data_IF_826909244819
#
_entry.id   IF_826909244819
#
_cell.length_a   1.000
_cell.length_b   1.000
_cell.length_c   1.000
_cell.angle_alpha   90.00
_cell.angle_beta   90.00
_cell.angle_gamma   90.00
#
_symmetry.space_group_name_H-M   'P 1'
#
loop_
_entity.id
_entity.type
_entity.pdbx_description
1 polymer ?
#
# COMPACT_ATOMS: atom_id res chain seq x y z
N UNK A 1 51.19 -2.69 -23.61
CA UNK A 1 50.72 -3.44 -25.30
C UNK A 1 49.39 -4.47 -24.39
N UNK A 2 48.39 -3.20 -24.55
CA UNK A 2 47.11 -3.55 -25.19
C UNK A 2 46.16 -5.51 -25.64
N UNK A 3 45.87 -5.64 -25.07
CA UNK A 3 44.39 -5.58 -25.72
C UNK A 3 42.72 -6.01 -24.68
N UNK A 4 41.90 -4.87 -25.17
CA UNK A 4 40.39 -5.47 -24.85
C UNK A 4 39.95 -6.71 -25.18
N UNK A 5 38.56 -6.70 -24.60
CA UNK A 5 38.12 -7.39 -24.91
C UNK A 5 35.99 -7.50 -24.25
N UNK A 6 35.92 -6.42 -24.55
CA UNK A 6 34.15 -6.08 -23.82
C UNK A 6 33.10 -6.96 -24.78
N UNK A 7 32.44 -8.20 -24.40
CA UNK A 7 31.89 -8.88 -25.45
C UNK A 7 30.75 -8.65 -24.76
N UNK A 8 29.83 -7.25 -25.34
CA UNK A 8 28.35 -7.91 -25.89
C UNK A 8 27.65 -8.74 -25.64
N UNK A 9 26.26 -8.01 -24.78
CA UNK A 9 25.06 -7.94 -24.68
C UNK A 9 24.32 -8.59 -26.32
N UNK A 10 23.89 -9.75 -25.82
CA UNK A 10 22.67 -9.60 -27.52
C UNK A 10 21.54 -10.78 -26.63
N UNK A 11 20.55 -9.69 -26.72
CA UNK A 11 18.94 -10.10 -26.87
C UNK A 11 18.62 -10.26 -28.19
N UNK A 12 17.83 -11.47 -28.35
CA UNK A 12 17.53 -11.39 -29.70
C UNK A 12 17.50 -12.95 -30.07
N UNK A 13 15.87 -13.70 -29.55
CA UNK A 13 15.79 -14.99 -30.36
C UNK A 13 14.83 -15.17 -30.00
N UNK A 14 13.63 -14.60 -30.48
CA UNK A 14 12.06 -15.27 -30.03
C UNK A 14 12.00 -16.95 -31.04
N UNK A 15 11.22 -17.62 -30.24
CA UNK A 15 10.85 -19.06 -30.09
C UNK A 15 9.43 -18.90 -29.79
N UNK A 16 8.40 -18.71 -30.43
CA UNK A 16 7.02 -19.48 -29.91
C UNK A 16 7.15 -20.89 -30.45
N UNK A 17 6.82 -21.61 -29.31
CA UNK A 17 6.83 -23.24 -29.28
C UNK A 17 5.94 -23.39 -27.64
N UNK A 18 4.45 -23.56 -27.80
CA UNK A 18 3.66 -24.00 -26.99
C UNK A 18 3.84 -25.30 -26.44
N UNK A 19 4.11 -25.29 -24.92
CA UNK A 19 3.82 -26.79 -24.26
C UNK A 19 3.00 -26.48 -22.96
N UNK A 20 2.16 -27.06 -22.46
CA UNK A 20 1.68 -27.03 -21.00
C UNK A 20 2.66 -27.76 -19.92
N UNK A 21 2.81 -27.60 -18.68
CA UNK A 21 2.75 -28.23 -17.82
C UNK A 21 3.58 -27.44 -16.13
N UNK A 22 3.03 -27.40 -15.24
CA UNK A 22 2.98 -27.50 -14.04
C UNK A 22 4.46 -26.65 -13.25
N UNK A 23 3.78 -25.71 -12.41
CA UNK A 23 4.13 -25.18 -11.11
C UNK A 23 6.23 -25.43 -11.31
N UNK A 24 6.56 -23.44 -11.59
CA UNK A 24 7.56 -23.02 -11.07
C UNK A 24 7.55 -21.92 -10.17
N UNK A 25 7.83 -22.67 -8.77
CA UNK A 25 8.35 -21.20 -7.97
C UNK A 25 9.95 -21.04 -8.48
N UNK A 26 9.58 -19.45 -9.02
CA UNK A 26 10.54 -18.67 -9.37
C UNK A 26 10.84 -17.51 -10.43
N UNK A 27 10.15 -16.46 -9.43
CA UNK A 27 10.17 -14.91 -9.95
C UNK A 27 9.84 -14.28 -9.03
N UNK A 28 11.30 -13.44 -7.95
CA UNK A 28 11.35 -12.35 -7.07
C UNK A 28 10.76 -11.30 -8.53
N UNK A 29 9.55 -10.92 -9.18
CA UNK A 29 8.66 -9.97 -9.74
C UNK A 29 8.83 -9.01 -8.70
N UNK A 30 9.29 -8.14 -9.26
CA UNK A 30 8.55 -6.42 -8.43
C UNK A 30 7.26 -6.34 -9.36
N UNK A 31 6.37 -5.51 -8.52
CA UNK A 31 4.97 -5.63 -9.49
C UNK A 31 4.84 -4.24 -10.64
N UNK A 32 5.04 -5.38 -11.64
CA UNK A 32 4.79 -4.22 -12.73
C UNK A 32 4.21 -5.56 -13.85
N UNK A 33 3.35 -6.05 -13.67
CA UNK A 33 2.31 -6.36 -14.23
C UNK A 33 0.82 -6.26 -13.63
N UNK A 34 -0.01 -5.70 -14.43
CA UNK A 34 -1.22 -5.90 -14.40
C UNK A 34 -2.06 -6.78 -14.17
N UNK A 35 -1.60 -7.93 -13.29
CA UNK A 35 -2.33 -9.32 -12.67
C UNK A 35 -3.36 -8.66 -12.19
N UNK A 36 -5.05 -9.21 -12.33
CA UNK A 36 -6.19 -8.85 -11.85
C UNK A 36 -6.04 -8.40 -10.17
N UNK A 37 -6.78 -7.63 -9.87
CA UNK A 37 -6.54 -7.68 -8.85
C UNK A 37 -6.59 -8.70 -7.56
N UNK A 38 -5.89 -9.35 -6.82
CA UNK A 38 -6.10 -10.65 -5.96
C UNK A 38 -7.12 -10.17 -5.23
N UNK A 39 -8.34 -10.64 -4.88
CA UNK A 39 -9.19 -10.46 -4.56
C UNK A 39 -9.67 -11.45 -3.65
N UNK A 40 -8.66 -12.66 -3.55
CA UNK A 40 -8.80 -13.66 -2.58
C UNK A 40 -8.62 -12.83 -1.12
N UNK A 41 -8.85 -13.08 0.00
CA UNK A 41 -8.81 -12.94 1.39
C UNK A 41 -7.53 -12.72 1.81
N UNK A 42 -6.81 -13.56 1.13
CA UNK A 42 -5.09 -13.43 1.31
C UNK A 42 -4.84 -12.38 0.93
N UNK A 43 -4.89 -11.41 -0.47
CA UNK A 43 -4.40 -10.22 -1.20
C UNK A 43 -5.03 -9.21 -0.32
N UNK A 44 -6.36 -9.15 -0.91
CA UNK A 44 -6.93 -8.10 0.37
C UNK A 44 -6.03 -8.11 1.74
N UNK A 45 -6.31 -9.31 2.14
CA UNK A 45 -5.16 -8.47 3.71
C UNK A 45 -3.77 -8.60 3.45
N UNK A 46 -3.20 -8.60 2.56
CA UNK A 46 -1.56 -8.38 1.88
C UNK A 46 -2.01 -6.64 1.59
N UNK A 47 -2.74 -6.56 1.21
CA UNK A 47 -2.91 -5.09 0.74
C UNK A 47 -3.10 -3.38 1.98
N UNK A 48 -4.01 -4.86 3.21
CA UNK A 48 -4.05 -3.80 4.26
C UNK A 48 -2.64 -3.60 4.59
N UNK A 49 -2.20 -5.14 5.17
CA UNK A 49 -0.78 -4.91 5.83
C UNK A 49 0.35 -4.21 5.20
N UNK A 50 0.28 -4.04 3.95
CA UNK A 50 1.34 -3.19 3.26
C UNK A 50 0.75 -1.80 2.97
N UNK A 51 -0.24 -1.16 3.24
CA UNK A 51 -0.43 -0.01 3.83
C UNK A 51 -0.24 0.44 5.00
N UNK A 52 -0.73 -0.28 5.91
CA UNK A 52 -0.14 -0.31 7.64
C UNK A 52 1.02 -0.19 7.72
N UNK A 53 1.66 -0.85 7.29
CA UNK A 53 3.58 -1.19 7.16
C UNK A 53 4.14 0.81 6.42
N UNK A 54 3.59 0.83 5.11
CA UNK A 54 3.78 1.93 4.93
C UNK A 54 2.95 3.20 5.20
N UNK A 55 2.11 3.34 6.33
CA UNK A 55 1.83 4.30 7.02
C UNK A 55 2.30 4.47 8.05
N UNK A 56 3.18 3.02 9.22
CA UNK A 56 3.62 3.30 9.96
C UNK A 56 5.11 3.76 9.83
N UNK A 57 5.57 3.41 8.26
CA UNK A 57 7.34 4.07 8.23
C UNK A 57 6.62 5.40 7.98
N UNK A 58 5.85 6.26 7.50
CA UNK A 58 5.68 7.19 7.53
C UNK A 58 5.73 7.97 8.64
N UNK A 59 4.72 7.41 9.57
CA UNK A 59 4.71 8.06 11.00
C UNK A 59 5.78 8.08 12.05
N UNK A 60 6.72 7.27 12.01
CA UNK A 60 7.96 7.15 12.09
C UNK A 60 8.86 8.10 11.63
N UNK A 61 8.99 8.41 10.83
CA UNK A 61 9.32 9.63 9.70
C UNK A 61 8.82 11.32 10.79
N UNK A 62 7.64 10.76 11.15
CA UNK A 62 6.76 12.26 11.04
C UNK A 62 6.58 12.07 13.38
N UNK A 63 6.91 12.73 13.46
CA UNK A 63 6.59 12.51 15.22
C UNK A 63 5.24 13.12 15.41
N UNK A 64 4.95 14.54 15.40
CA UNK A 64 4.36 15.12 14.97
C UNK A 64 2.82 14.21 14.67
N UNK A 65 2.81 13.58 13.86
CA UNK A 65 1.70 12.58 13.34
C UNK A 65 1.11 11.64 13.83
N UNK A 66 2.66 11.23 14.35
CA UNK A 66 2.75 10.21 15.15
C UNK A 66 2.17 10.04 16.60
N UNK A 67 2.56 11.12 17.26
CA UNK A 67 1.72 11.65 18.59
C UNK A 67 0.32 11.38 18.65
N UNK A 68 -0.09 12.24 17.71
CA UNK A 68 -1.57 12.81 16.96
C UNK A 68 -1.89 11.15 17.03
N UNK A 69 -1.51 10.26 16.22
CA UNK A 69 -2.55 8.64 15.87
C UNK A 69 -1.88 8.16 17.30
N UNK A 70 -1.12 8.54 17.81
CA UNK A 70 -0.77 7.15 19.61
C UNK A 70 -2.09 7.70 20.09
N UNK A 71 -1.93 9.22 20.37
CA UNK A 71 -3.23 9.72 21.63
C UNK A 71 -4.24 9.47 21.05
N UNK A 72 -4.63 9.60 19.70
CA UNK A 72 -6.01 9.37 19.25
C UNK A 72 -6.76 7.81 19.69
N UNK A 73 -5.90 6.67 19.99
CA UNK A 73 -6.22 5.01 19.92
C UNK A 73 -6.40 5.18 21.21
N UNK A 74 -5.97 6.45 22.45
CA UNK A 74 -6.59 6.06 24.14
C UNK A 74 -7.58 6.96 23.96
N UNK A 75 -8.79 7.74 23.18
CA UNK A 75 -10.02 8.74 23.08
C UNK A 75 -10.49 7.73 22.53
N UNK A 76 -11.93 8.05 23.68
CA UNK A 76 -12.85 8.02 22.62
C UNK A 76 -13.16 8.46 21.05
N UNK A 77 -13.98 7.65 20.51
CA UNK A 77 -13.61 7.51 18.61
C UNK A 77 -13.86 9.24 18.22
N UNK A 78 -14.84 10.11 19.08
CA UNK A 78 -15.67 11.62 18.56
C UNK A 78 -14.47 12.50 18.56
N UNK A 79 -13.68 12.11 20.37
CA UNK A 79 -12.58 13.02 20.51
C UNK A 79 -11.18 12.69 19.65
N UNK A 80 -10.71 11.45 19.42
CA UNK A 80 -9.75 10.95 18.54
C UNK A 80 -10.22 11.92 16.84
N UNK A 81 -11.22 11.21 16.32
CA UNK A 81 -11.75 11.83 15.27
C UNK A 81 -11.75 13.68 15.25
N UNK A 82 -11.94 14.45 16.23
CA UNK A 82 -12.10 15.51 16.41
C UNK A 82 -9.99 16.37 16.45
N UNK A 83 -9.32 15.33 16.95
CA UNK A 83 -8.15 15.40 17.30
C UNK A 83 -7.38 15.65 16.28
N UNK A 84 -7.54 14.13 15.78
CA UNK A 84 -6.85 13.91 14.25
C UNK A 84 -6.97 14.98 13.23
N UNK A 85 -8.55 15.61 13.16
CA UNK A 85 -8.69 16.53 11.99
C UNK A 85 -8.41 17.64 12.18
N UNK A 86 -8.31 18.49 13.38
CA UNK A 86 -7.44 19.59 14.00
C UNK A 86 -5.94 19.97 13.72
N UNK A 87 -5.13 18.56 13.96
CA UNK A 87 -3.72 18.16 13.78
C UNK A 87 -3.79 18.21 11.75
N UNK A 88 -4.32 17.52 11.09
CA UNK A 88 -4.54 17.14 9.42
C UNK A 88 -4.72 18.32 9.31
N UNK A 89 -6.02 19.55 10.03
CA UNK A 89 -6.27 20.47 9.12
C UNK A 89 -5.50 21.76 9.54
N UNK A 90 -4.28 21.34 10.16
CA UNK A 90 -3.18 22.51 10.28
C UNK A 90 -2.02 21.82 9.91
N UNK A 91 -1.82 20.76 9.72
CA UNK A 91 -0.64 19.55 8.81
C UNK A 91 -1.40 19.53 7.58
N UNK A 92 -1.78 20.20 6.65
CA UNK A 92 -2.12 19.45 5.52
C UNK A 92 -1.40 18.76 4.76
N UNK A 93 -0.31 19.15 4.16
CA UNK A 93 0.41 18.59 3.19
C UNK A 93 0.83 16.54 4.07
N UNK A 94 0.75 16.34 5.41
CA UNK A 94 0.81 15.14 6.04
C UNK A 94 -0.25 14.89 6.03
N UNK A 95 -1.76 15.27 6.06
CA UNK A 95 -2.64 14.94 5.64
C UNK A 95 -2.93 14.06 4.35
N UNK A 96 -2.65 14.67 2.96
CA UNK A 96 -2.15 14.66 1.50
C UNK A 96 -1.35 13.19 1.61
N UNK A 97 -0.25 13.03 2.16
CA UNK A 97 0.66 12.20 2.06
C UNK A 97 -0.17 10.54 2.69
N UNK A 98 -0.16 11.04 3.95
CA UNK A 98 -1.53 9.48 4.84
C UNK A 98 -2.45 8.99 3.95
N UNK A 99 -3.32 10.28 3.72
CA UNK A 99 -4.20 9.51 2.69
C UNK A 99 -3.81 8.88 1.19
N UNK A 100 -2.40 9.52 1.19
CA UNK A 100 -1.67 9.02 -0.76
C UNK A 100 -1.30 7.23 0.03
N UNK A 101 -1.27 6.94 1.23
CA UNK A 101 -0.13 5.99 1.86
C UNK A 101 -1.71 4.91 2.28
N UNK A 102 -2.92 5.23 2.51
CA UNK A 102 -4.08 4.48 2.77
C UNK A 102 -4.86 4.46 1.32
N UNK A 103 -4.81 4.75 0.43
CA UNK A 103 -5.60 4.53 -0.91
C UNK A 103 -5.78 3.24 -1.13
N UNK A 104 -4.94 2.56 -1.26
CA UNK A 104 -4.70 1.06 -1.42
C UNK A 104 -5.79 0.45 -1.07
N UNK A 105 -6.17 0.62 0.15
CA UNK A 105 -7.40 0.07 0.95
C UNK A 105 -8.44 0.11 0.05
N UNK A 106 -9.04 1.88 0.16
CA UNK A 106 -10.46 2.10 -0.45
C UNK A 106 -10.08 1.22 -2.07
N UNK A 107 -8.86 1.36 -2.98
CA UNK A 107 -9.05 1.25 -4.10
C UNK A 107 -9.51 -0.56 -4.33
N UNK A 108 -8.56 -1.13 -3.37
CA UNK A 108 -8.93 -2.51 -3.42
C UNK A 108 -10.18 -2.58 -2.61
N UNK A 109 -11.11 -2.47 -1.72
CA UNK A 109 -12.17 -2.60 -1.49
C UNK A 109 -13.30 -2.24 -2.64
N UNK A 110 -13.05 -1.36 -3.73
CA UNK A 110 -13.69 -1.12 -4.83
C UNK A 110 -13.60 -2.28 -5.72
N UNK A 111 -12.39 -2.59 -5.92
CA UNK A 111 -11.88 -3.17 -7.15
C UNK A 111 -12.96 -4.88 -6.99
N UNK A 112 -12.66 -5.52 -5.53
CA UNK A 112 -12.55 -6.43 -5.28
C UNK A 112 -14.23 -6.65 -4.81
N UNK A 113 -14.91 -5.26 -4.43
CA UNK A 113 -16.07 -5.28 -3.99
C UNK A 113 -16.47 -6.42 -2.42
N UNK A 114 -15.41 -6.21 -1.69
CA UNK A 114 -14.98 -6.50 -0.60
C UNK A 114 -15.06 -5.28 0.69
N UNK A 115 -14.94 -5.41 2.24
CA UNK A 115 -14.67 -4.81 3.06
C UNK A 115 -13.40 -5.52 3.74
N UNK A 116 -12.12 -4.50 3.46
CA UNK A 116 -11.05 -5.01 3.65
C UNK A 116 -10.57 -5.04 5.61
N UNK A 117 -11.52 -3.60 6.12
CA UNK A 117 -11.78 -3.52 7.45
C UNK A 117 -12.55 -3.54 8.23
N UNK A 118 -12.48 -4.07 9.45
CA UNK A 118 -13.55 -4.66 10.95
C UNK A 118 -13.97 -2.93 10.52
N UNK A 119 -15.41 -2.90 10.61
CA UNK A 119 -16.45 -2.21 10.42
C UNK A 119 -15.99 -0.88 11.27
N UNK A 120 -15.54 -0.83 12.55
CA UNK A 120 -14.97 0.40 13.28
C UNK A 120 -14.00 1.13 12.56
N UNK A 121 -12.89 0.70 12.36
CA UNK A 121 -11.38 0.97 11.58
C UNK A 121 -12.08 1.18 10.20
N UNK A 122 -13.50 0.76 9.10
CA UNK A 122 -14.25 1.34 8.11
C UNK A 122 -14.33 2.94 8.25
N UNK A 123 -15.18 2.91 8.90
CA UNK A 123 -15.31 3.76 10.14
C UNK A 123 -14.86 5.19 10.31
N UNK A 124 -13.24 4.83 10.61
CA UNK A 124 -12.29 5.74 10.91
C UNK A 124 -12.03 6.11 9.84
N UNK A 125 -11.31 5.36 8.91
CA UNK A 125 -10.79 5.39 7.11
C UNK A 125 -11.50 6.40 6.52
N UNK A 126 -13.50 5.99 6.73
CA UNK A 126 -13.97 6.81 5.58
C UNK A 126 -13.97 8.72 6.08
N UNK A 127 -14.18 8.37 7.73
CA UNK A 127 -14.38 10.06 7.95
C UNK A 127 -12.45 10.42 7.96
N UNK A 128 -11.78 9.61 8.22
CA UNK A 128 -10.57 10.59 7.80
C UNK A 128 -10.38 11.09 6.02
N UNK A 129 -10.77 10.15 4.98
CA UNK A 129 -10.91 9.97 3.92
C UNK A 129 -11.44 11.03 3.26
N UNK A 130 -12.91 11.46 3.78
CA UNK A 130 -13.58 12.18 3.90
C UNK A 130 -13.15 13.89 3.88
N UNK A 131 -11.77 13.86 4.68
CA UNK A 131 -11.57 15.59 5.10
C UNK A 131 -12.03 15.91 5.72
#
# INVERSE_FOLDING_TARGET
>A
MKFSGITVRRHAAGIVAGCCLLGGLTALAAPTASAAPDCSPAGVQNTVNSTEGSARQYLDAHPGANAAVTSAFSQPRPQAAANLRSYFTAHPQEYYDLRGILAPIGDTERQCNTTALSPELQSAYDEFMAG
#
